data_IF_482669106130
#
_entry.id   IF_482669106130
#
_cell.length_a   1.000
_cell.length_b   1.000
_cell.length_c   1.000
_cell.angle_alpha   90.00
_cell.angle_beta   90.00
_cell.angle_gamma   90.00
#
_symmetry.space_group_name_H-M   'P 1'
#
loop_
_entity.id
_entity.type
_entity.pdbx_description
1 polymer ?
#
# COMPACT_ATOMS: atom_id res chain seq x y z
N UNK A 1 -2.98 -1.01 -5.31
CA UNK A 1 -2.52 0.64 -5.74
C UNK A 1 -1.10 0.65 -5.67
N UNK A 2 -0.35 1.53 -6.21
CA UNK A 2 0.88 1.97 -5.65
C UNK A 2 1.08 3.68 -5.80
N UNK A 3 1.93 4.19 -5.41
CA UNK A 3 2.51 5.27 -6.01
C UNK A 3 3.60 5.57 -5.59
N UNK A 4 4.45 6.01 -6.54
CA UNK A 4 6.13 6.33 -6.93
C UNK A 4 6.52 7.44 -6.25
N UNK A 5 7.89 7.66 -5.76
CA UNK A 5 8.00 9.04 -5.28
C UNK A 5 9.37 9.22 -5.88
N UNK A 6 9.61 10.51 -6.39
CA UNK A 6 10.54 10.93 -6.91
C UNK A 6 11.60 11.47 -5.80
N UNK A 7 10.96 12.20 -4.65
CA UNK A 7 11.80 13.08 -4.02
C UNK A 7 11.38 12.31 -2.11
N UNK A 8 11.73 12.94 -1.49
CA UNK A 8 11.48 12.53 -0.02
C UNK A 8 10.31 12.98 0.40
N UNK A 9 9.96 12.16 1.07
CA UNK A 9 8.45 13.03 1.59
C UNK A 9 8.33 13.00 3.43
N UNK A 10 8.32 13.48 4.12
CA UNK A 10 7.89 13.50 5.56
C UNK A 10 6.95 12.49 5.95
N UNK A 11 5.80 12.93 5.37
CA UNK A 11 4.34 11.89 5.60
C UNK A 11 3.65 11.17 4.91
N UNK A 12 3.42 9.65 4.46
CA UNK A 12 2.40 9.54 3.08
C UNK A 12 1.78 8.67 3.94
N UNK A 13 -0.21 8.85 3.75
CA UNK A 13 -1.01 8.53 4.25
C UNK A 13 -1.71 7.84 2.80
N UNK A 14 -2.29 6.67 2.53
CA UNK A 14 -2.64 6.04 1.60
C UNK A 14 -3.68 5.22 2.31
N UNK A 15 -5.17 5.04 1.98
CA UNK A 15 -6.09 4.65 1.67
C UNK A 15 -7.52 4.13 1.04
N UNK A 16 -7.68 2.91 0.69
CA UNK A 16 -8.45 2.16 -0.21
C UNK A 16 -9.73 1.55 0.32
N UNK A 17 -10.74 2.02 -0.14
CA UNK A 17 -11.93 1.81 0.15
C UNK A 17 -12.35 0.36 -0.69
N UNK A 18 -12.71 -0.49 -0.02
CA UNK A 18 -13.44 -1.37 -0.81
C UNK A 18 -14.67 -1.27 -1.33
N UNK A 19 -15.67 -1.82 -2.12
CA UNK A 19 -17.03 -1.64 -2.00
C UNK A 19 -18.09 -3.69 -2.05
N UNK A 20 -18.73 -3.64 -2.28
CA UNK A 20 -19.44 -4.94 -2.58
C UNK A 20 -19.66 -4.50 -3.94
N UNK A 21 -19.75 -5.84 -4.62
CA UNK A 21 -19.56 -7.01 -3.90
C UNK A 21 -18.55 -7.82 -3.81
N UNK A 22 -17.50 -7.57 -4.22
CA UNK A 22 -15.70 -7.73 -4.28
C UNK A 22 -15.01 -7.66 -2.97
N UNK A 23 -14.91 -7.93 -1.88
CA UNK A 23 -13.81 -7.78 -0.74
C UNK A 23 -12.75 -8.69 -1.21
N UNK A 24 -11.48 -7.94 -1.00
CA UNK A 24 -10.17 -9.12 -0.65
C UNK A 24 -10.35 -9.93 0.17
N UNK A 25 -9.81 -11.13 -0.25
CA UNK A 25 -8.95 -11.90 0.58
C UNK A 25 -7.74 -11.93 1.69
N UNK A 26 -7.25 -11.31 0.49
CA UNK A 26 -5.54 -10.68 1.45
C UNK A 26 -5.55 -8.91 1.47
N UNK A 27 -5.08 -8.19 2.02
CA UNK A 27 -4.47 -6.94 1.91
C UNK A 27 -2.78 -7.03 1.99
N UNK A 28 -1.72 -6.41 1.55
CA UNK A 28 -1.08 -6.59 2.00
C UNK A 28 -0.25 -5.00 1.97
N UNK A 29 1.06 -4.60 2.36
CA UNK A 29 1.81 -3.49 1.85
C UNK A 29 2.86 -3.84 0.31
N UNK A 30 3.12 -2.70 -0.29
CA UNK A 30 3.89 -3.01 -1.51
C UNK A 30 5.23 -1.68 -1.21
N UNK A 31 6.06 -2.22 -1.28
CA UNK A 31 7.13 -1.02 -1.32
C UNK A 31 8.49 -1.43 -1.98
N UNK A 32 9.19 -0.50 -2.92
CA UNK A 32 10.30 -0.92 -3.48
C UNK A 32 11.26 0.79 -3.13
N UNK A 33 12.11 0.69 -2.87
CA UNK A 33 13.20 1.34 -1.92
C UNK A 33 14.18 1.94 -3.77
N UNK A 34 14.43 3.44 -4.09
CA UNK A 34 14.71 3.83 -5.46
C UNK A 34 14.17 3.04 -6.70
N UNK A 35 14.63 3.53 -7.56
CA UNK A 35 14.39 3.34 -9.32
C UNK A 35 14.38 2.31 -9.53
N UNK A 36 15.63 1.31 -9.21
CA UNK A 36 15.86 -0.54 -9.17
C UNK A 36 15.92 -1.29 -8.27
N UNK A 37 15.16 -0.55 -7.17
CA UNK A 37 15.00 -1.66 -5.80
C UNK A 37 13.69 -2.92 -6.60
N UNK A 38 13.85 -3.52 -5.62
CA UNK A 38 13.21 -5.36 -6.20
C UNK A 38 11.34 -4.21 -5.57
N UNK A 39 10.29 -4.19 -5.96
CA UNK A 39 9.19 -4.14 -5.78
C UNK A 39 8.71 -5.76 -4.45
N UNK A 40 8.35 -5.25 -3.51
CA UNK A 40 8.41 -6.51 -2.41
C UNK A 40 6.95 -5.98 -1.93
N UNK A 41 6.66 -7.31 -1.25
CA UNK A 41 5.34 -7.60 -0.63
C UNK A 41 5.23 -7.72 0.76
N UNK A 42 4.88 -6.68 0.95
CA UNK A 42 5.18 -6.15 2.71
C UNK A 42 4.24 -7.16 3.79
N UNK A 43 4.61 -6.79 4.96
CA UNK A 43 3.12 -7.40 6.07
C UNK A 43 1.78 -7.31 5.68
N UNK A 44 0.92 -7.94 6.36
CA UNK A 44 -0.76 -8.49 5.57
C UNK A 44 -1.20 -7.05 6.29
N UNK A 45 -2.28 -6.46 5.54
CA UNK A 45 -3.14 -5.42 5.98
C UNK A 45 -4.60 -6.18 6.67
N UNK A 46 -4.98 -5.83 7.91
CA UNK A 46 -5.81 -6.10 8.16
C UNK A 46 -6.95 -5.41 7.28
N UNK A 47 -7.85 -5.92 6.69
CA UNK A 47 -9.36 -5.29 6.17
C UNK A 47 -10.19 -5.25 7.42
N UNK A 48 -10.82 -4.37 7.90
CA UNK A 48 -11.51 -4.29 8.64
C UNK A 48 -12.92 -3.82 8.30
N UNK A 49 -14.36 -4.02 9.66
CA UNK A 49 -15.58 -4.10 8.87
C UNK A 49 -16.16 -3.09 8.17
N UNK A 50 -15.43 -1.71 8.36
CA UNK A 50 -15.57 -0.47 7.50
C UNK A 50 -14.90 -0.66 5.94
N UNK A 51 -14.15 -1.52 5.64
CA UNK A 51 -13.60 -2.09 4.27
C UNK A 51 -12.49 -1.15 3.83
N UNK A 52 -12.02 -0.30 4.62
CA UNK A 52 -11.08 0.64 4.33
C UNK A 52 -9.56 0.45 5.40
N UNK A 53 -8.88 0.44 4.05
CA UNK A 53 -7.12 -0.10 4.36
C UNK A 53 -6.52 1.34 4.29
N UNK A 54 -5.40 1.42 5.35
CA UNK A 54 -4.94 1.94 5.37
C UNK A 54 -3.40 2.08 5.20
N UNK A 55 -2.78 2.26 5.11
CA UNK A 55 -0.99 2.42 4.95
C UNK A 55 -0.38 3.93 5.00
N UNK A 56 0.22 3.86 6.38
CA UNK A 56 0.88 5.07 6.93
C UNK A 56 2.39 5.22 6.85
N UNK A 57 3.00 5.69 6.47
CA UNK A 57 4.50 5.99 6.53
C UNK A 57 4.86 7.00 6.38
N UNK A 58 6.46 7.42 7.43
CA UNK A 58 6.66 8.76 7.59
C UNK A 58 8.37 8.69 6.99
N UNK A 59 9.11 9.80 6.61
CA UNK A 59 10.21 9.90 6.30
C UNK A 59 10.53 8.94 4.94
N UNK A 60 9.50 9.07 4.18
CA UNK A 60 9.34 8.27 2.77
C UNK A 60 10.60 8.42 1.72
N UNK A 61 11.15 7.69 1.76
CA UNK A 61 12.50 7.24 0.98
C UNK A 61 11.89 7.84 -0.70
N UNK A 62 12.51 8.30 -1.78
CA UNK A 62 12.26 7.95 -3.44
C UNK A 62 12.13 6.54 -3.47
N UNK A 63 11.03 6.26 -3.76
CA UNK A 63 10.70 4.57 -4.52
C UNK A 63 9.03 4.65 -5.05
N UNK A 64 8.71 3.18 -4.80
CA UNK A 64 7.16 3.14 -4.58
C UNK A 64 6.64 2.98 -3.42
N UNK A 65 5.71 3.46 -2.81
CA UNK A 65 4.97 2.56 -1.36
C UNK A 65 3.46 2.43 -2.22
N UNK A 66 2.51 1.13 -1.94
CA UNK A 66 1.52 1.12 -1.78
C UNK A 66 0.75 0.10 -1.08
N UNK A 67 -0.38 -0.13 -1.63
CA UNK A 67 -1.14 -1.72 -1.29
C UNK A 67 -1.67 -2.26 -2.00
N UNK A 68 -0.93 -3.99 -2.19
CA UNK A 68 -1.95 -4.62 -2.77
C UNK A 68 -2.82 -6.00 -2.58
N UNK A 69 -3.87 -6.30 -3.09
CA UNK A 69 -4.35 -7.29 -2.43
C UNK A 69 -4.58 -8.47 -3.51
N UNK A 70 -5.47 -9.49 -3.14
CA UNK A 70 -6.18 -10.66 -3.80
C UNK A 70 -7.42 -10.45 -4.13
N UNK A 71 -7.92 -11.32 -4.65
CA UNK A 71 -9.29 -11.54 -4.98
C UNK A 71 -9.40 -12.96 -5.36
N UNK A 72 -10.78 -13.26 -4.86
CA UNK A 72 -11.41 -14.40 -5.07
C UNK A 72 -12.01 -14.66 -6.77
#
# INVERSE_FOLDING_TARGET
YRRAFRYPVGAYVLSVQFTEPQLPVRCFGLSQLGAEGVLTQEEDLDLPPGRMVHLTARDVQPGVLGIGWEWT
#
